data_IF_787783306293
#
_entry.id   IF_787783306293
#
_cell.length_a   1.000
_cell.length_b   1.000
_cell.length_c   1.000
_cell.angle_alpha   90.00
_cell.angle_beta   90.00
_cell.angle_gamma   90.00
#
_symmetry.space_group_name_H-M   'P 1'
#
loop_
_entity.id
_entity.type
_entity.pdbx_description
1 polymer ?
#
# COMPACT_ATOMS: atom_id res chain seq x y z
N UNK A 1 -8.84 -17.91 7.57
CA UNK A 1 -7.66 -18.32 6.96
C UNK A 1 -6.63 -17.26 6.59
N UNK A 2 -5.84 -16.46 7.43
CA UNK A 2 -5.26 -15.29 6.97
C UNK A 2 -4.50 -15.29 5.23
N UNK A 3 -4.46 -14.39 4.71
CA UNK A 3 -3.70 -14.67 3.55
C UNK A 3 -2.51 -13.86 3.33
N UNK A 4 -2.08 -13.89 2.29
CA UNK A 4 -1.01 -12.64 1.71
C UNK A 4 -1.18 -12.29 0.91
N UNK A 5 -1.16 -10.88 0.42
CA UNK A 5 -1.16 -10.42 -0.93
C UNK A 5 -0.04 -10.00 -1.29
N UNK A 6 0.70 -10.46 -2.40
CA UNK A 6 1.52 -9.55 -3.11
C UNK A 6 1.56 -8.83 -4.23
N UNK A 7 1.65 -7.90 -4.58
CA UNK A 7 1.72 -6.85 -5.83
C UNK A 7 2.77 -5.92 -6.37
N UNK A 8 2.52 -5.08 -6.96
CA UNK A 8 3.14 -4.38 -7.16
C UNK A 8 2.41 -2.60 -6.63
N UNK A 9 3.13 -1.77 -6.78
CA UNK A 9 2.58 -0.23 -6.65
C UNK A 9 2.62 0.10 -7.82
N UNK A 10 1.48 -0.06 -7.86
CA UNK A 10 1.07 0.59 -9.39
C UNK A 10 0.92 -0.66 -10.91
N UNK A 11 0.16 -0.45 -11.54
CA UNK A 11 0.40 -0.89 -12.30
C UNK A 11 0.99 -0.65 -14.05
N UNK A 12 0.56 0.25 -14.31
CA UNK A 12 0.29 1.74 -15.79
C UNK A 12 1.90 2.31 -15.98
N UNK A 13 3.07 1.54 -16.37
CA UNK A 13 4.39 1.46 -16.31
C UNK A 13 4.11 1.51 -18.02
N UNK A 14 5.12 1.99 -18.94
CA UNK A 14 4.91 2.43 -20.19
C UNK A 14 6.62 1.53 -20.67
N UNK A 15 7.50 1.36 -19.50
CA UNK A 15 8.72 0.97 -19.06
C UNK A 15 8.56 -0.94 -18.90
N UNK A 16 7.37 -1.34 -18.70
CA UNK A 16 7.27 -2.57 -18.37
C UNK A 16 7.17 -3.47 -20.02
N UNK A 17 7.26 -2.69 -20.90
CA UNK A 17 6.54 -3.42 -22.24
C UNK A 17 7.49 -3.94 -22.74
N UNK A 18 7.73 -5.40 -23.14
CA UNK A 18 8.61 -6.11 -23.62
C UNK A 18 9.16 -6.90 -22.54
N UNK A 19 9.20 -6.18 -21.00
CA UNK A 19 9.89 -6.93 -19.74
C UNK A 19 9.00 -7.72 -19.59
N UNK A 20 7.87 -6.83 -18.68
CA UNK A 20 6.81 -7.52 -17.87
C UNK A 20 5.15 -8.11 -18.71
N UNK A 21 4.86 -6.93 -19.64
CA UNK A 21 3.67 -6.74 -20.53
C UNK A 21 4.64 -7.42 -21.69
N UNK A 22 3.76 -8.18 -22.73
CA UNK A 22 4.31 -8.40 -23.77
C UNK A 22 4.52 -7.36 -25.04
N UNK A 23 5.55 -7.34 -25.73
CA UNK A 23 5.76 -6.33 -26.73
C UNK A 23 4.67 -5.71 -27.25
N UNK A 24 3.98 -6.74 -27.70
CA UNK A 24 2.40 -6.35 -28.24
C UNK A 24 1.20 -5.81 -27.87
N UNK A 25 1.11 -6.20 -26.54
CA UNK A 25 -0.07 -5.30 -25.84
C UNK A 25 -0.45 -3.91 -25.56
N UNK A 26 -1.23 -3.97 -26.23
CA UNK A 26 -2.18 -2.11 -26.03
C UNK A 26 -2.01 -1.82 -24.85
N UNK A 27 -2.00 -0.61 -24.35
CA UNK A 27 -2.18 -0.32 -22.68
C UNK A 27 -3.12 -0.24 -22.17
N UNK A 28 -3.85 -0.34 -22.83
CA UNK A 28 -5.41 -0.45 -22.32
C UNK A 28 -5.75 -1.59 -21.84
N UNK A 29 -5.27 -2.89 -22.13
CA UNK A 29 -5.26 -4.34 -21.88
C UNK A 29 -4.05 -4.50 -20.92
N UNK A 30 -3.27 -3.85 -20.60
CA UNK A 30 -2.43 -4.00 -19.31
C UNK A 30 -2.85 -3.98 -17.99
N UNK A 31 -3.69 -4.01 -17.73
CA UNK A 31 -4.32 -3.62 -16.21
C UNK A 31 -5.50 -5.20 -16.25
N UNK A 32 -6.00 -5.47 -17.52
CA UNK A 32 -6.50 -7.12 -17.36
C UNK A 32 -5.19 -7.87 -17.47
N UNK A 33 -4.00 -7.86 -18.45
CA UNK A 33 -2.45 -8.55 -18.17
C UNK A 33 -2.24 -8.88 -16.79
N UNK A 34 -2.27 -7.78 -16.15
CA UNK A 34 -1.68 -7.61 -14.57
C UNK A 34 -2.47 -8.46 -13.46
N UNK A 35 -4.40 -8.20 -13.86
CA UNK A 35 -4.58 -8.98 -13.31
C UNK A 35 -4.75 -10.97 -13.63
N UNK A 36 -4.32 -10.62 -14.54
CA UNK A 36 -3.60 -12.81 -14.69
C UNK A 36 -2.88 -13.08 -13.85
N UNK A 37 -1.45 -12.26 -13.70
CA UNK A 37 -0.50 -12.46 -12.70
C UNK A 37 -0.35 -12.57 -11.05
N UNK A 38 -1.37 -10.62 -10.59
CA UNK A 38 -1.66 -10.93 -9.25
C UNK A 38 -2.86 -10.66 -9.14
N UNK A 39 -3.09 -10.95 -8.00
CA UNK A 39 -4.38 -11.08 -7.15
C UNK A 39 -4.68 -9.47 -6.51
N UNK A 40 -3.83 -8.64 -6.69
CA UNK A 40 -4.07 -7.45 -5.65
C UNK A 40 -3.01 -6.60 -6.37
N UNK A 41 -3.39 -4.85 -6.18
CA UNK A 41 -2.52 -4.00 -6.72
C UNK A 41 -2.67 -3.04 -5.69
N UNK A 42 -1.14 -2.06 -5.50
CA UNK A 42 -1.65 -0.76 -4.57
C UNK A 42 -1.94 0.61 -5.25
N UNK A 43 -2.85 1.33 -5.69
CA UNK A 43 -3.43 2.15 -6.62
C UNK A 43 -2.54 3.64 -6.36
N UNK A 44 -1.03 3.93 -6.98
CA UNK A 44 -0.68 5.47 -6.23
C UNK A 44 -1.34 6.42 -7.34
N UNK A 45 -1.81 6.37 -8.10
CA UNK A 45 -3.00 7.78 -8.78
C UNK A 45 -3.92 8.68 -7.97
N UNK A 46 -4.37 7.97 -7.06
CA UNK A 46 -5.26 8.29 -5.70
C UNK A 46 -4.34 9.30 -4.80
N UNK A 47 -2.98 9.15 -4.78
CA UNK A 47 -2.43 10.06 -4.25
C UNK A 47 -2.08 10.89 -4.40
N UNK A 48 -2.09 11.76 -6.04
CA UNK A 48 -1.55 12.87 -6.69
C UNK A 48 -3.12 13.24 -7.47
N UNK A 49 -4.12 12.42 -7.57
CA UNK A 49 -5.21 12.98 -8.08
C UNK A 49 -6.04 12.21 -7.87
N UNK A 50 -7.31 11.90 -7.78
CA UNK A 50 -8.69 11.34 -6.91
C UNK A 50 -9.50 11.52 -8.45
N UNK A 51 -8.96 10.41 -8.89
CA UNK A 51 -10.12 10.26 -9.99
C UNK A 51 -11.49 9.89 -9.81
N UNK A 52 -12.12 10.06 -10.95
CA UNK A 52 -13.99 9.85 -10.92
C UNK A 52 -14.44 8.72 -10.04
N UNK A 53 -15.71 8.76 -9.41
CA UNK A 53 -16.16 8.01 -9.00
C UNK A 53 -16.39 6.23 -10.08
N UNK A 54 -16.98 6.74 -11.40
CA UNK A 54 -16.80 5.99 -12.42
C UNK A 54 -15.57 4.93 -12.90
N UNK A 55 -14.71 5.88 -12.80
CA UNK A 55 -13.19 5.04 -12.62
C UNK A 55 -12.78 4.21 -11.75
N UNK A 56 -13.23 4.44 -10.69
CA UNK A 56 -13.06 2.82 -9.66
C UNK A 56 -14.05 2.19 -9.76
N UNK A 57 -15.59 2.33 -10.25
CA UNK A 57 -16.88 1.42 -10.57
C UNK A 57 -16.34 0.83 -11.48
N UNK A 58 -15.61 0.88 -12.63
CA UNK A 58 -14.75 0.34 -14.00
C UNK A 58 -13.74 -0.39 -13.34
N UNK A 59 -12.85 0.02 -12.17
CA UNK A 59 -11.79 -0.75 -11.32
C UNK A 59 -12.63 -2.30 -11.20
N UNK A 60 -13.74 -2.09 -10.49
CA UNK A 60 -14.19 -3.12 -9.84
C UNK A 60 -14.79 -3.84 -10.79
N UNK A 61 -15.71 -3.41 -12.19
CA UNK A 61 -16.43 -4.63 -13.34
C UNK A 61 -15.12 -5.34 -14.01
N UNK A 62 -13.66 -4.67 -14.05
CA UNK A 62 -12.46 -5.04 -14.50
C UNK A 62 -12.44 -6.36 -14.32
N UNK A 63 -11.81 -6.61 -13.26
CA UNK A 63 -11.09 -7.20 -12.50
C UNK A 63 -11.81 -8.49 -11.80
N UNK A 64 -11.04 -9.33 -11.65
CA UNK A 64 -11.56 -10.83 -11.29
C UNK A 64 -12.38 -10.51 -9.17
N UNK A 65 -13.40 -11.40 -9.53
CA UNK A 65 -14.32 -11.55 -8.08
C UNK A 65 -13.37 -11.50 -6.31
N UNK A 66 -11.74 -12.25 -6.76
CA UNK A 66 -11.22 -12.23 -5.54
C UNK A 66 -9.91 -11.66 -5.49
N UNK A 67 -9.71 -10.61 -6.47
CA UNK A 67 -8.94 -9.36 -6.43
C UNK A 67 -9.26 -8.65 -5.98
N UNK A 68 -8.00 -7.88 -5.18
CA UNK A 68 -7.91 -6.55 -3.98
C UNK A 68 -6.98 -5.71 -4.28
N UNK A 69 -7.65 -4.51 -3.34
CA UNK A 69 -7.18 -3.05 -4.08
C UNK A 69 -6.71 -2.73 -2.67
N UNK A 70 -5.40 -1.75 -2.71
CA UNK A 70 -4.73 -1.33 -1.83
C UNK A 70 -4.74 0.10 -2.30
N UNK A 71 -5.39 1.52 -1.68
CA UNK A 71 -5.09 2.84 -1.68
C UNK A 71 -4.64 3.41 -1.75
N UNK A 72 -3.15 4.65 -2.14
CA UNK A 72 -2.47 5.57 -1.39
C UNK A 72 -3.21 6.90 -0.98
N UNK A 73 -3.91 6.84 -0.31
CA UNK A 73 -4.70 7.91 0.24
C UNK A 73 -4.19 9.18 -0.18
N UNK A 74 -4.61 10.74 -0.33
CA UNK A 74 -4.99 11.78 -0.92
C UNK A 74 -3.34 12.56 -0.08
N UNK A 75 -2.55 12.95 -1.61
CA UNK A 75 -1.49 13.70 -0.93
C UNK A 75 -1.93 15.17 -0.12
N UNK A 76 -3.37 15.66 -0.88
CA UNK A 76 -3.87 17.12 -0.19
C UNK A 76 -4.16 16.81 1.34
N UNK A 77 -4.81 15.37 1.98
CA UNK A 77 -4.69 15.20 3.31
C UNK A 77 -3.62 15.04 4.11
N UNK A 78 -2.63 14.19 3.43
CA UNK A 78 -1.25 14.22 4.00
C UNK A 78 -0.25 15.23 3.78
N UNK A 79 0.49 15.41 2.67
CA UNK A 79 1.30 16.43 2.37
C UNK A 79 1.02 17.75 2.56
N UNK A 80 -0.34 18.16 1.69
CA UNK A 80 -0.61 19.69 1.98
C UNK A 80 -0.62 20.08 3.44
N UNK A 81 -1.98 19.55 3.60
CA UNK A 81 -3.16 19.68 4.69
C UNK A 81 -2.35 19.07 6.00
N UNK A 82 -1.75 18.40 6.02
CA UNK A 82 -0.97 17.87 7.05
C UNK A 82 -2.03 17.49 8.16
N UNK A 83 -2.81 16.92 7.97
CA UNK A 83 -4.14 16.59 8.55
C UNK A 83 -4.99 17.31 9.58
N UNK A 84 -4.89 18.60 8.76
CA UNK A 84 -5.46 19.87 9.57
C UNK A 84 -6.45 19.82 8.21
N UNK A 85 -8.00 19.42 9.34
CA UNK A 85 -9.34 19.55 8.96
C UNK A 85 -9.69 18.66 7.90
N UNK A 86 -9.55 17.08 7.93
CA UNK A 86 -9.35 15.91 6.98
C UNK A 86 -10.75 15.78 6.73
N UNK A 87 -11.73 16.53 7.24
CA UNK A 87 -13.20 15.50 7.82
C UNK A 87 -13.91 15.66 5.84
N UNK A 88 -13.90 16.92 5.54
CA UNK A 88 -14.22 16.66 4.26
C UNK A 88 -13.70 16.33 3.00
N UNK A 89 -12.51 15.85 2.64
CA UNK A 89 -11.25 15.38 2.00
C UNK A 89 -11.15 14.10 1.99
N UNK A 90 -11.45 13.53 3.50
CA UNK A 90 -11.56 12.37 3.41
C UNK A 90 -13.26 12.05 3.09
N UNK A 91 -14.42 12.77 3.38
CA UNK A 91 -15.17 12.40 2.77
C UNK A 91 -15.82 12.24 1.17
N UNK A 92 -15.04 13.23 0.14
CA UNK A 92 -14.41 13.14 -0.96
C UNK A 92 -14.07 12.17 -1.42
N UNK A 93 -12.85 11.87 -0.82
CA UNK A 93 -12.07 10.59 -1.03
C UNK A 93 -12.64 9.44 -0.94
N UNK A 94 -13.23 8.73 -0.09
CA UNK A 94 -14.08 7.82 0.37
C UNK A 94 -15.36 7.38 -0.38
N UNK A 95 -15.97 8.63 -0.92
CA UNK A 95 -16.98 8.88 -1.95
C UNK A 95 -16.76 8.14 -3.14
N UNK A 96 -15.62 8.24 -3.81
CA UNK A 96 -15.10 7.64 -5.06
C UNK A 96 -14.32 6.14 -4.75
N UNK A 97 -13.94 6.20 -3.75
CA UNK A 97 -13.09 4.91 -3.31
C UNK A 97 -13.38 3.97 -3.12
N UNK A 98 -15.28 3.90 -2.27
CA UNK A 98 -16.13 3.07 -1.80
C UNK A 98 -16.92 2.59 -2.71
N UNK A 99 -16.59 3.09 -4.29
CA UNK A 99 -17.27 2.18 -5.70
C UNK A 99 -16.51 0.82 -5.58
N UNK A 100 -15.26 0.78 -5.08
CA UNK A 100 -14.49 -0.40 -5.37
C UNK A 100 -14.99 -1.26 -4.30
N UNK A 101 -15.71 -1.47 -3.34
CA UNK A 101 -17.01 -1.83 -2.35
C UNK A 101 -16.16 -3.10 -1.37
N UNK A 102 -16.37 -4.37 -1.84
CA UNK A 102 -15.25 -5.38 -0.83
C UNK A 102 -14.30 -5.70 -1.40
N UNK A 103 -13.75 -5.05 -2.20
CA UNK A 103 -12.06 -5.48 -3.04
C UNK A 103 -11.38 -4.25 -2.95
N UNK A 104 -11.82 -3.35 -1.88
CA UNK A 104 -10.82 -2.02 -1.37
C UNK A 104 -10.51 -2.43 0.33
N UNK A 105 -9.59 -3.16 -0.15
CA UNK A 105 -8.89 -3.62 1.70
C UNK A 105 -8.46 -2.73 2.24
N UNK A 106 -7.65 -1.96 1.86
CA UNK A 106 -6.43 -1.19 2.71
C UNK A 106 -6.63 0.43 2.16
N UNK A 107 -6.21 1.67 2.60
CA UNK A 107 -6.12 2.49 2.28
C UNK A 107 -4.78 2.93 3.43
N UNK A 108 -3.54 3.26 2.36
CA UNK A 108 -2.17 3.95 3.09
C UNK A 108 -2.34 4.99 3.17
N UNK A 109 -1.89 5.44 4.04
CA UNK A 109 -1.52 7.27 4.49
C UNK A 109 -0.19 7.37 4.49
N UNK A 110 0.81 8.01 4.09
CA UNK A 110 2.06 8.66 3.86
C UNK A 110 2.30 9.60 4.12
N UNK A 111 3.18 9.57 4.69
CA UNK A 111 3.56 10.97 5.81
C UNK A 111 4.47 11.58 5.24
N UNK A 112 4.93 12.76 4.78
CA UNK A 112 5.95 13.51 4.25
C UNK A 112 6.67 13.92 5.53
N UNK A 113 8.54 13.72 4.76
CA UNK A 113 9.50 13.56 5.68
C UNK A 113 9.88 15.06 6.59
N UNK A 114 8.76 16.26 6.68
CA UNK A 114 9.28 17.72 6.95
C UNK A 114 7.56 17.42 7.95
N UNK A 115 6.79 16.51 8.15
CA UNK A 115 6.00 16.81 8.85
C UNK A 115 6.28 15.38 9.96
N UNK A 116 6.68 16.53 11.05
CA UNK A 116 6.90 15.89 12.74
C UNK A 116 5.60 15.61 13.28
N UNK A 117 6.00 14.90 14.66
CA UNK A 117 4.99 14.14 15.23
C UNK A 117 4.05 15.41 15.79
N UNK A 118 2.44 14.75 15.61
CA UNK A 118 0.97 16.06 16.06
C UNK A 118 0.07 14.64 16.22
N UNK A 119 0.29 14.18 17.62
CA UNK A 119 -0.29 13.23 18.41
C UNK A 119 -1.98 13.57 17.95
N UNK A 120 -2.46 14.48 18.88
CA UNK A 120 -3.59 15.66 18.73
C UNK A 120 -4.47 15.60 16.76
N UNK A 121 -3.49 16.23 16.10
CA UNK A 121 -4.36 15.58 14.79
C UNK A 121 -3.91 14.43 14.33
N UNK A 122 -3.42 13.29 14.61
CA UNK A 122 -3.18 11.97 14.59
C UNK A 122 -4.85 11.48 14.65
N UNK A 123 -4.63 12.09 16.15
CA UNK A 123 -5.78 11.19 17.24
C UNK A 123 -7.40 11.95 16.46
N UNK A 124 -7.32 12.85 15.93
CA UNK A 124 -8.42 13.25 15.05
C UNK A 124 -8.89 12.77 13.67
N UNK A 125 -7.85 12.38 13.26
CA UNK A 125 -7.34 11.66 11.54
C UNK A 125 -8.00 10.78 12.12
N UNK A 126 -7.22 9.22 12.98
CA UNK A 126 -8.00 8.42 13.20
C UNK A 126 -9.24 7.78 13.75
N UNK A 127 -9.97 8.81 14.39
CA UNK A 127 -11.24 9.13 14.82
C UNK A 127 -12.26 9.00 13.40
N UNK A 128 -12.31 10.01 12.82
CA UNK A 128 -12.94 10.53 11.17
C UNK A 128 -12.87 8.67 10.35
N UNK A 129 -11.24 8.46 10.46
CA UNK A 129 -11.10 6.86 9.80
C UNK A 129 -12.00 5.71 10.29
N UNK A 130 -12.77 6.06 11.47
CA UNK A 130 -13.88 5.11 11.61
C UNK A 130 -15.14 4.68 11.24
N UNK A 131 -15.45 5.81 10.40
CA UNK A 131 -16.74 5.94 10.01
C UNK A 131 -16.53 5.20 8.43
N UNK A 132 -15.43 4.77 7.92
CA UNK A 132 -15.35 4.22 6.81
C UNK A 132 -14.97 3.01 7.17
N UNK A 133 -15.99 1.80 6.34
CA UNK A 133 -15.30 0.20 6.61
C UNK A 133 -14.07 -0.36 5.96
N UNK A 134 -13.10 0.32 6.00
CA UNK A 134 -11.94 -0.10 5.01
C UNK A 134 -10.55 0.11 6.05
N UNK A 135 -9.53 -0.99 6.07
CA UNK A 135 -8.61 -1.04 6.86
C UNK A 135 -7.45 0.34 6.70
N UNK A 136 -6.80 0.44 7.56
CA UNK A 136 -5.72 1.94 7.49
C UNK A 136 -4.66 1.47 7.99
N UNK A 137 -3.35 1.98 7.29
CA UNK A 137 -2.00 1.92 7.45
C UNK A 137 -1.36 3.48 6.94
N UNK A 138 -0.53 3.30 8.32
CA UNK A 138 0.42 4.64 7.91
C UNK A 138 1.99 4.36 7.95
N UNK A 139 2.04 5.02 7.00
CA UNK A 139 3.57 5.07 6.27
C UNK A 139 4.22 6.68 7.37
N UNK A 140 5.39 6.51 7.91
CA UNK A 140 6.06 7.48 8.33
C UNK A 140 7.71 7.70 7.96
N UNK A 141 7.85 9.00 7.78
CA UNK A 141 8.62 9.67 6.82
C UNK A 141 9.74 10.25 7.60
N UNK A 142 9.50 10.49 8.89
CA UNK A 142 10.16 11.39 10.06
C UNK A 142 10.12 10.61 11.13
N UNK A 143 11.71 10.03 12.27
CA UNK A 143 11.22 9.04 12.56
C UNK A 143 10.94 9.98 14.30
N UNK A 144 10.50 11.32 13.84
CA UNK A 144 9.46 11.79 15.44
C UNK A 144 7.96 11.03 15.71
N UNK A 145 8.03 10.52 14.70
CA UNK A 145 6.72 9.60 14.85
C UNK A 145 6.62 8.69 15.23
N UNK A 146 8.26 7.77 15.50
CA UNK A 146 8.28 6.49 15.90
C UNK A 146 8.45 6.70 17.75
N UNK A 147 7.30 6.50 18.19
CA UNK A 147 7.28 6.63 19.74
C UNK A 147 6.32 5.80 20.35
N UNK A 148 6.39 5.26 21.31
CA UNK A 148 5.83 4.46 22.25
C UNK A 148 4.41 5.32 22.29
N UNK A 149 3.85 6.50 22.60
CA UNK A 149 2.52 7.01 22.21
C UNK A 149 1.60 6.56 20.98
N UNK A 150 2.92 7.28 20.48
CA UNK A 150 1.98 6.98 18.61
C UNK A 150 1.44 5.66 18.51
N UNK A 151 2.28 4.33 18.91
CA UNK A 151 2.53 3.04 18.74
C UNK A 151 0.86 2.71 19.34
N UNK A 152 0.64 3.27 20.82
CA UNK A 152 -0.21 3.00 21.65
C UNK A 152 -1.45 3.51 20.85
N UNK A 153 -1.61 4.51 20.22
CA UNK A 153 -2.72 5.33 19.34
C UNK A 153 -2.99 4.20 18.67
N UNK A 154 -1.81 3.74 17.19
CA UNK A 154 -2.26 3.65 16.68
C UNK A 154 -2.77 1.83 17.09
N UNK A 155 -2.29 1.39 17.80
CA UNK A 155 -3.25 -0.19 18.87
C UNK A 155 -4.58 0.06 18.84
N UNK A 156 -4.95 1.35 19.41
CA UNK A 156 -6.31 1.36 20.24
C UNK A 156 -7.27 2.18 18.82
N UNK A 157 -6.58 2.52 17.84
CA UNK A 157 -7.51 2.54 16.63
C UNK A 157 -7.02 1.12 15.87
N UNK A 158 -6.39 0.12 15.86
CA UNK A 158 -6.51 -0.92 15.06
C UNK A 158 -5.96 -0.41 13.50
N UNK A 159 -4.93 0.27 13.60
CA UNK A 159 -4.43 1.15 12.22
C UNK A 159 -2.77 0.40 11.91
N UNK A 160 -2.69 -0.64 11.31
CA UNK A 160 -1.32 -0.65 10.64
C UNK A 160 -0.32 0.11 10.52
N UNK A 161 0.99 -0.10 10.79
CA UNK A 161 1.92 0.38 10.39
C UNK A 161 2.80 0.40 9.51
N UNK A 162 2.80 0.73 8.37
CA UNK A 162 3.44 0.67 6.87
C UNK A 162 5.39 -0.11 7.22
N UNK A 163 5.52 -1.11 7.28
CA UNK A 163 7.06 -1.75 7.13
C UNK A 163 7.46 -1.52 6.26
N UNK A 164 8.59 -0.70 6.14
CA UNK A 164 9.05 0.20 4.36
C UNK A 164 10.53 -0.29 5.35
N UNK A 165 11.37 -0.51 3.67
CA UNK A 165 12.86 -0.75 3.73
C UNK A 165 13.33 0.84 3.28
N UNK A 166 12.28 1.64 2.82
CA UNK A 166 12.91 3.26 3.04
C UNK A 166 11.81 4.01 3.95
N UNK A 167 12.56 5.06 4.82
CA UNK A 167 14.03 4.72 5.33
C UNK A 167 13.74 3.81 6.18
N UNK A 168 15.24 3.46 6.87
CA UNK A 168 15.30 2.16 7.40
C UNK A 168 14.72 2.17 8.80
N UNK A 169 14.42 3.44 9.04
CA UNK A 169 13.93 3.02 10.90
C UNK A 169 12.38 2.78 10.86
N UNK A 170 12.02 2.02 9.81
CA UNK A 170 10.67 1.73 9.51
C UNK A 170 10.39 0.45 8.55
N UNK A 171 11.54 -0.45 8.90
CA UNK A 171 11.60 -1.35 8.46
C UNK A 171 11.21 -2.60 9.25
N UNK A 172 11.46 -2.29 10.61
CA UNK A 172 10.71 -3.10 11.70
C UNK A 172 10.39 -2.40 12.55
N UNK A 173 8.75 -2.16 12.32
CA UNK A 173 7.83 -1.79 13.68
C UNK A 173 7.21 -2.44 14.44
N UNK A 174 6.48 -2.18 15.49
CA UNK A 174 5.76 -2.89 16.26
C UNK A 174 4.37 -3.12 15.68
N UNK A 175 3.75 -4.15 15.54
CA UNK A 175 2.59 -4.81 15.48
C UNK A 175 1.07 -4.49 15.86
N UNK A 176 0.39 -3.34 15.05
CA UNK A 176 -0.44 -2.92 16.02
C UNK A 176 -1.98 -2.80 15.33
N UNK A 177 -2.06 -3.96 14.73
CA UNK A 177 -3.35 -3.92 13.93
C UNK A 177 -3.02 -5.48 13.69
N UNK A 178 -4.93 -6.23 12.99
CA UNK A 178 -4.70 -7.74 12.80
C UNK A 178 -4.04 -7.71 11.51
N UNK A 179 -3.17 -6.93 10.75
CA UNK A 179 -2.81 -7.40 9.39
C UNK A 179 -1.50 -6.57 9.44
N UNK A 180 -0.73 -6.32 8.27
CA UNK A 180 0.65 -6.55 8.26
C UNK A 180 0.90 -5.56 6.76
N UNK A 181 1.58 -4.65 7.09
CA UNK A 181 1.47 -3.68 5.48
C UNK A 181 2.87 -3.39 5.34
N UNK A 182 3.21 -4.05 4.54
CA UNK A 182 4.70 -4.13 3.80
C UNK A 182 5.01 -3.08 2.27
N UNK A 183 6.08 -2.30 2.11
CA UNK A 183 6.67 -1.46 0.76
C UNK A 183 8.05 -1.71 1.06
N UNK A 184 8.17 -2.18 -0.63
CA UNK A 184 9.71 -2.39 -1.12
C UNK A 184 10.11 -1.28 -1.82
N UNK A 185 11.06 -0.35 -1.96
CA UNK A 185 10.69 -0.35 -2.45
C UNK A 185 12.72 -0.06 -3.74
N UNK A 186 13.25 -1.27 -3.29
CA UNK A 186 14.55 -0.95 -3.60
C UNK A 186 15.53 -0.69 -2.64
N UNK A 187 16.68 -1.53 -2.50
CA UNK A 187 17.64 -1.49 -1.72
C UNK A 187 18.37 -0.82 -1.45
N UNK A 188 18.34 0.25 -0.20
CA UNK A 188 18.75 1.49 -0.43
C UNK A 188 17.78 3.18 -0.76
N UNK A 189 15.87 2.43 -1.34
CA UNK A 189 15.54 3.68 -1.39
C UNK A 189 14.83 3.83 -2.83
N UNK A 190 16.05 3.67 -3.93
CA UNK A 190 16.13 4.17 -4.78
C UNK A 190 15.21 3.93 -5.71
N UNK A 191 14.03 3.11 -5.37
CA UNK A 191 13.42 2.40 -6.74
C UNK A 191 13.80 1.55 -7.62
N UNK A 192 15.54 1.74 -8.21
CA UNK A 192 16.09 1.36 -9.04
C UNK A 192 16.86 -0.36 -8.86
N UNK A 193 16.62 -0.87 -7.86
CA UNK A 193 17.50 -1.90 -7.38
C UNK A 193 16.65 -3.32 -7.27
N UNK A 194 17.27 -4.07 -7.70
CA UNK A 194 16.67 -5.70 -8.09
C UNK A 194 17.05 -6.30 -6.43
N UNK A 195 16.20 -6.96 -5.72
CA UNK A 195 15.73 -7.75 -4.55
C UNK A 195 16.73 -9.00 -5.06
N UNK A 196 18.21 -8.82 -4.33
CA UNK A 196 18.23 -10.69 -4.39
C UNK A 196 17.54 -11.55 -3.56
N UNK A 197 17.38 -12.93 -4.15
CA UNK A 197 17.33 -13.63 -3.23
C UNK A 197 17.24 -14.22 -2.43
N UNK A 198 18.29 -13.88 -1.71
CA UNK A 198 18.37 -13.71 -0.03
C UNK A 198 17.38 -12.48 0.18
N UNK A 199 17.29 -11.59 -0.03
CA UNK A 199 16.66 -10.69 0.51
C UNK A 199 14.91 -11.35 0.34
N UNK A 200 14.83 -11.87 -0.81
CA UNK A 200 13.44 -12.59 -0.70
C UNK A 200 13.15 -13.73 0.08
N UNK A 201 14.31 -14.17 0.22
CA UNK A 201 13.89 -15.39 1.71
C UNK A 201 13.88 -15.03 2.92
N UNK A 202 14.19 -13.40 3.33
CA UNK A 202 14.55 -13.19 4.35
C UNK A 202 12.86 -11.99 4.87
N UNK A 203 12.12 -11.84 3.38
CA UNK A 203 10.89 -11.46 3.62
C UNK A 203 9.64 -12.70 3.47
N UNK A 204 10.18 -13.65 2.88
CA UNK A 204 9.33 -14.78 2.50
C UNK A 204 9.32 -15.31 4.06
N UNK A 205 10.81 -15.60 5.01
CA UNK A 205 10.64 -16.04 6.02
C UNK A 205 9.57 -15.19 7.17
N UNK A 206 9.70 -13.45 6.77
CA UNK A 206 8.98 -12.57 8.07
C UNK A 206 7.60 -12.46 7.29
N UNK A 207 7.25 -13.23 6.44
CA UNK A 207 5.62 -13.09 5.69
C UNK A 207 4.97 -14.37 6.90
N UNK A 208 5.76 -15.64 6.51
CA UNK A 208 5.43 -16.49 7.02
C UNK A 208 5.29 -16.78 8.29
N UNK A 209 6.20 -15.83 9.09
CA UNK A 209 6.05 -15.87 10.82
C UNK A 209 4.44 -14.95 10.96
N UNK A 210 4.14 -14.09 10.28
CA UNK A 210 3.09 -13.00 10.46
C UNK A 210 1.71 -13.69 9.57
N UNK A 211 1.94 -14.72 9.12
CA UNK A 211 0.68 -15.69 8.69
C UNK A 211 0.06 -16.52 9.96
N UNK A 212 1.50 -17.42 10.80
CA UNK A 212 1.64 -18.42 11.87
C UNK A 212 0.88 -17.54 13.03
N UNK A 213 1.34 -16.00 13.05
CA UNK A 213 0.33 -15.37 13.84
C UNK A 213 -1.18 -15.02 13.58
N UNK A 214 -1.74 -15.27 12.76
CA UNK A 214 -2.99 -15.61 12.01
C UNK A 214 -3.38 -14.19 11.67
N UNK A 215 -2.51 -13.29 10.94
CA UNK A 215 -2.27 -12.14 10.13
C UNK A 215 -2.39 -11.80 9.00
N UNK A 216 -2.84 -11.06 8.13
CA UNK A 216 -3.32 -10.73 7.06
C UNK A 216 -2.07 -9.98 6.88
N UNK A 217 -1.31 -10.28 5.32
CA UNK A 217 -0.24 -9.68 4.92
C UNK A 217 -0.35 -9.08 3.26
N UNK A 218 -0.18 -7.92 3.35
CA UNK A 218 -0.28 -6.97 2.23
C UNK A 218 1.33 -6.39 1.91
N UNK A 219 1.62 -6.66 0.91
CA UNK A 219 3.30 -6.75 0.27
C UNK A 219 3.39 -6.21 -1.50
N UNK A 220 4.04 -4.56 -1.25
CA UNK A 220 4.36 -4.12 -2.35
C UNK A 220 5.10 -3.69 -2.81
N UNK A 221 5.73 -4.16 -3.59
CA UNK A 221 6.96 -3.73 -4.73
C UNK A 221 7.38 -2.28 -5.36
N UNK A 222 7.74 -1.81 -4.94
CA UNK A 222 7.67 0.04 -5.65
C UNK A 222 8.88 -0.17 -5.89
N UNK A 223 9.77 -1.27 -6.81
CA UNK A 223 11.45 -0.87 -7.38
C UNK A 223 11.04 -0.94 -8.49
N UNK A 224 9.87 -0.13 -9.15
CA UNK A 224 9.47 -0.50 -10.55
C UNK A 224 10.14 0.13 -11.65
N UNK A 225 11.35 0.97 -11.80
CA UNK A 225 12.31 1.75 -12.63
C UNK A 225 12.69 0.71 -14.12
N UNK A 226 13.36 -0.85 -13.57
CA UNK A 226 13.25 -1.50 -14.49
C UNK A 226 12.49 -2.71 -15.00
N UNK A 227 11.46 -2.83 -14.37
CA UNK A 227 10.30 -3.44 -14.38
C UNK A 227 10.92 -4.87 -13.27
N UNK A 228 11.60 -4.46 -12.72
CA UNK A 228 11.94 -5.38 -10.96
C UNK A 228 11.10 -5.39 -9.94
N UNK A 229 10.29 -4.68 -10.11
CA UNK A 229 8.82 -5.14 -9.38
C UNK A 229 7.90 -6.17 -9.33
N UNK A 230 7.51 -6.35 -10.43
CA UNK A 230 6.60 -7.51 -11.34
C UNK A 230 7.75 -8.81 -11.15
N UNK A 231 8.35 -8.91 -11.35
CA UNK A 231 9.67 -10.06 -10.87
C UNK A 231 10.04 -10.39 -9.58
N UNK A 232 10.26 -9.30 -8.77
CA UNK A 232 10.52 -9.52 -7.23
C UNK A 232 9.14 -10.43 -6.50
N UNK A 233 8.12 -9.62 -6.96
CA UNK A 233 6.94 -10.26 -6.36
C UNK A 233 6.52 -11.25 -7.39
N UNK A 234 6.51 -11.93 -8.41
CA UNK A 234 6.30 -13.52 -8.72
C UNK A 234 7.26 -14.16 -7.34
N UNK A 235 8.74 -13.96 -7.91
CA UNK A 235 9.79 -14.45 -7.19
C UNK A 235 9.65 -14.76 -5.84
N UNK A 236 9.13 -13.71 -4.98
CA UNK A 236 8.41 -13.63 -3.58
C UNK A 236 7.12 -14.78 -3.01
N UNK A 237 6.31 -14.77 -4.12
CA UNK A 237 5.07 -15.48 -4.30
C UNK A 237 5.70 -16.84 -4.59
N UNK A 238 6.29 -17.64 -5.46
CA UNK A 238 6.87 -18.71 -5.76
C UNK A 238 7.87 -19.45 -4.29
N UNK A 239 8.04 -18.11 -3.55
CA UNK A 239 9.42 -18.64 -1.85
C UNK A 239 7.98 -18.95 -1.27
N UNK A 240 6.43 -18.79 -0.97
CA UNK A 240 6.01 -18.81 0.31
C UNK A 240 4.51 -20.01 -0.20
#
# INVERSE_FOLDING_TARGET
>A
MPGVRIGCSGFNYPHWKGIFYPQGLPQNKWFQYYCTVFSTVELNVTFYRLPLPATFDKWYQETPPDFEFSLKGSRFITHIKKLIDPAEPLSLFFKSALQLKEKLKVVLWQFPHQFKINAARLIKFLRLLRDYPVRNTLEFRHESWITEDVINICKEHAVSLCMADWPEFIDDLPVTSDFIYIRRHGEGGGYDTYYSKVALKKDAKRVNSYLKESRDVFLYFNNDAFGYAPKNARELIELL
#
